data_IF_649539140730
#
_entry.id   IF_649539140730
#
_cell.length_a   1.000
_cell.length_b   1.000
_cell.length_c   1.000
_cell.angle_alpha   90.00
_cell.angle_beta   90.00
_cell.angle_gamma   90.00
#
_symmetry.space_group_name_H-M   'P 1'
#
loop_
_entity.id
_entity.type
_entity.pdbx_description
1 polymer ?
#
# COMPACT_ATOMS: atom_id res chain seq x y z
N UNK A 1 0.90 37.47 -10.81
CA UNK A 1 -0.34 37.80 -10.63
C UNK A 1 -1.48 36.70 -10.37
N UNK A 2 -1.23 36.34 -8.54
CA UNK A 2 -1.52 35.42 -8.15
C UNK A 2 -3.28 35.62 -7.92
N UNK A 3 -4.03 34.51 -8.38
CA UNK A 3 -5.52 34.40 -7.93
C UNK A 3 -5.71 33.34 -6.53
N UNK A 4 -6.32 33.29 -5.45
CA UNK A 4 -6.28 32.10 -4.65
C UNK A 4 -7.56 31.76 -5.09
N UNK A 5 -8.45 30.62 -5.13
CA UNK A 5 -9.92 30.25 -5.23
C UNK A 5 -9.85 29.23 -3.52
N UNK A 6 -10.52 30.01 -2.84
CA UNK A 6 -11.34 29.47 -2.02
C UNK A 6 -12.30 29.01 -2.00
N UNK A 7 -12.96 27.73 -2.11
CA UNK A 7 -14.01 27.01 -2.35
C UNK A 7 -14.85 26.28 -1.04
N UNK A 8 -14.74 26.45 0.31
CA UNK A 8 -15.34 25.52 1.13
C UNK A 8 -16.73 25.17 -0.03
N UNK A 9 -16.76 23.64 0.38
CA UNK A 9 -18.22 23.13 0.53
C UNK A 9 -18.62 22.02 1.61
N UNK A 10 -19.40 22.71 2.48
CA UNK A 10 -20.34 22.16 3.08
C UNK A 10 -20.79 20.79 2.53
N UNK A 11 -21.10 20.03 2.97
CA UNK A 11 -21.86 18.27 2.60
C UNK A 11 -22.64 18.24 4.01
N UNK A 12 -23.60 18.38 4.51
CA UNK A 12 -24.60 17.59 5.56
C UNK A 12 -24.65 16.77 4.87
N UNK A 13 -25.02 15.20 5.73
CA UNK A 13 -25.92 14.22 4.86
C UNK A 13 -25.30 13.10 6.36
N UNK A 14 -26.39 13.14 6.96
CA UNK A 14 -26.83 12.10 7.74
C UNK A 14 -26.21 10.11 7.40
N UNK A 15 -25.99 10.14 8.72
CA UNK A 15 -25.43 8.74 8.87
C UNK A 15 -26.59 7.52 8.87
N UNK A 16 -27.14 6.88 8.04
CA UNK A 16 -28.36 6.25 7.99
C UNK A 16 -27.76 4.59 8.77
N UNK A 17 -27.79 4.61 9.97
CA UNK A 17 -27.73 2.82 10.41
C UNK A 17 -28.56 2.17 9.62
N UNK A 18 -28.18 0.61 9.20
CA UNK A 18 -28.74 -0.13 8.60
C UNK A 18 -28.75 -1.12 10.12
N UNK A 19 -29.95 -1.18 11.11
CA UNK A 19 -29.61 -2.36 11.44
C UNK A 19 -29.92 -3.73 11.06
N UNK A 20 -29.31 -4.72 11.26
CA UNK A 20 -30.30 -6.35 10.80
C UNK A 20 -30.97 -6.81 11.95
N UNK A 21 -32.51 -7.04 12.08
CA UNK A 21 -33.03 -7.40 12.99
C UNK A 21 -33.44 -8.39 12.01
N UNK A 22 -33.54 -9.80 12.53
CA UNK A 22 -33.82 -10.89 12.35
C UNK A 22 -35.63 -11.10 12.00
N UNK A 23 -35.19 -12.34 10.47
CA UNK A 23 -36.61 -12.73 10.42
C UNK A 23 -36.17 -14.29 10.29
N UNK A 24 -36.73 -15.38 11.15
CA UNK A 24 -36.27 -16.88 11.06
C UNK A 24 -37.75 -17.00 10.41
N UNK A 25 -36.93 -17.68 9.30
CA UNK A 25 -37.60 -19.45 8.63
C UNK A 25 -37.38 -19.46 7.39
N UNK A 26 -36.57 -21.19 7.74
CA UNK A 26 -36.62 -22.26 6.38
C UNK A 26 -35.78 -22.02 5.36
N UNK A 27 -34.86 -23.48 5.29
CA UNK A 27 -34.23 -24.18 4.45
C UNK A 27 -32.95 -23.71 4.26
N UNK A 28 -32.21 -25.22 4.75
CA UNK A 28 -30.82 -25.12 4.62
C UNK A 28 -30.03 -24.85 3.23
N UNK A 29 -29.09 -24.02 2.83
CA UNK A 29 -28.17 -23.93 2.19
C UNK A 29 -26.76 -23.36 2.93
N UNK A 30 -25.60 -24.10 3.42
CA UNK A 30 -24.45 -23.31 3.88
C UNK A 30 -24.09 -22.70 2.51
N UNK A 31 -24.33 -21.20 2.08
CA UNK A 31 -22.97 -20.74 1.46
C UNK A 31 -22.71 -19.93 2.97
N UNK A 32 -21.47 -20.65 3.45
CA UNK A 32 -20.52 -19.97 4.15
C UNK A 32 -20.32 -18.56 3.19
N UNK A 33 -20.86 -17.37 3.35
CA UNK A 33 -20.40 -16.31 3.24
C UNK A 33 -19.68 -15.68 4.45
N UNK A 34 -18.42 -15.78 4.40
CA UNK A 34 -17.39 -14.98 4.59
C UNK A 34 -17.53 -13.24 4.68
N UNK A 35 -18.41 -13.00 5.43
CA UNK A 35 -18.48 -11.36 5.37
C UNK A 35 -16.92 -11.00 5.61
N UNK A 36 -16.22 -11.31 5.25
CA UNK A 36 -14.85 -10.62 4.26
C UNK A 36 -15.01 -8.75 5.06
N UNK A 37 -15.05 -8.23 6.01
CA UNK A 37 -14.77 -6.80 6.34
C UNK A 37 -13.52 -6.76 5.59
N UNK A 38 -14.03 -5.81 4.52
CA UNK A 38 -13.36 -5.02 3.66
C UNK A 38 -12.30 -4.88 3.84
N UNK A 39 -10.99 -4.74 4.06
CA UNK A 39 -9.42 -4.16 4.80
C UNK A 39 -9.53 -2.88 3.76
N UNK A 40 -9.61 -1.81 4.82
CA UNK A 40 -9.17 -0.53 4.65
C UNK A 40 -7.75 -0.26 4.11
N UNK A 41 -6.82 -0.27 2.66
CA UNK A 41 -5.93 0.02 2.89
C UNK A 41 -5.39 1.28 3.38
N UNK A 42 -4.21 1.60 4.34
CA UNK A 42 -4.48 2.79 4.73
C UNK A 42 -2.51 3.48 4.14
N UNK A 43 -2.72 4.34 3.02
CA UNK A 43 -2.00 4.54 2.37
C UNK A 43 -1.24 5.95 2.88
N UNK A 44 -0.24 5.91 3.98
CA UNK A 44 0.64 6.47 4.69
C UNK A 44 2.09 6.08 4.66
N UNK A 45 2.62 5.36 3.32
CA UNK A 45 3.94 5.53 2.89
C UNK A 45 4.51 7.18 2.17
N UNK A 46 3.48 7.14 1.00
CA UNK A 46 3.76 8.43 0.48
C UNK A 46 4.33 8.23 -0.89
N UNK A 47 4.30 7.54 -0.96
CA UNK A 47 4.56 6.40 -2.15
C UNK A 47 4.17 5.07 -2.33
N UNK A 48 4.12 4.57 -4.02
CA UNK A 48 2.72 3.54 -4.19
C UNK A 48 3.91 2.33 -3.72
N UNK A 49 5.26 2.58 -3.72
CA UNK A 49 5.63 1.23 -3.75
C UNK A 49 5.93 1.30 -2.16
N UNK A 50 5.97 2.29 -1.16
CA UNK A 50 5.88 2.31 0.04
C UNK A 50 4.60 1.29 0.50
N UNK A 51 3.31 2.08 -0.08
CA UNK A 51 2.16 1.72 0.02
C UNK A 51 1.61 0.03 0.05
N UNK A 52 2.92 0.13 -1.21
CA UNK A 52 2.46 -1.73 -1.30
C UNK A 52 3.16 -2.57 -0.76
N UNK A 53 4.67 -2.12 0.13
CA UNK A 53 4.81 -2.56 1.22
C UNK A 53 4.33 -2.77 2.58
N UNK A 54 3.72 -1.93 2.60
CA UNK A 54 2.45 -1.82 3.81
C UNK A 54 1.00 -2.36 3.40
N UNK A 55 0.99 -3.27 2.56
CA UNK A 55 -0.27 -3.94 2.25
C UNK A 55 0.37 -5.76 3.18
N UNK A 56 1.18 -5.38 4.44
CA UNK A 56 1.07 -6.80 5.75
C UNK A 56 1.03 -5.87 6.69
N UNK A 57 0.21 -6.02 8.28
CA UNK A 57 -0.44 -5.69 8.83
C UNK A 57 0.69 -5.04 9.91
N UNK A 58 1.82 -6.11 10.06
CA UNK A 58 2.86 -5.17 11.25
C UNK A 58 4.18 -6.44 10.59
N UNK A 59 4.93 -5.54 10.21
CA UNK A 59 6.25 -6.32 9.75
C UNK A 59 7.27 -6.98 10.97
N UNK A 60 7.08 -6.59 12.51
CA UNK A 60 7.93 -6.28 13.38
C UNK A 60 7.26 -7.91 13.88
N UNK A 61 6.59 -8.78 13.78
CA UNK A 61 5.91 -10.07 14.46
C UNK A 61 6.18 -11.33 13.34
N UNK A 62 6.34 -12.23 13.62
CA UNK A 62 7.08 -13.29 12.56
C UNK A 62 6.17 -13.75 11.65
N UNK A 63 4.48 -13.59 11.97
CA UNK A 63 3.49 -14.36 10.91
C UNK A 63 2.28 -12.99 10.98
N UNK A 64 2.81 -12.16 10.01
CA UNK A 64 2.05 -10.78 10.05
C UNK A 64 0.92 -11.57 9.07
N UNK A 65 -0.16 -10.88 9.51
CA UNK A 65 -1.68 -10.62 8.56
C UNK A 65 -1.20 -10.08 7.08
N UNK A 66 -1.64 -10.71 6.03
CA UNK A 66 -1.22 -10.38 4.95
C UNK A 66 -2.61 -10.03 4.33
N UNK A 67 -2.93 -8.93 3.75
CA UNK A 67 -3.69 -7.73 3.39
C UNK A 67 -4.05 -8.16 1.90
N UNK A 68 -3.17 -8.49 0.88
CA UNK A 68 -3.62 -8.94 0.00
C UNK A 68 -3.75 -10.43 0.22
N UNK A 69 -4.82 -10.91 0.78
CA UNK A 69 -5.29 -12.28 0.82
C UNK A 69 -5.49 -13.08 -0.43
N UNK A 70 -6.32 -12.42 -1.59
CA UNK A 70 -6.28 -12.94 -3.09
C UNK A 70 -6.24 -11.38 -3.69
N UNK A 71 -6.26 -12.35 -5.02
CA UNK A 71 -6.01 -10.99 -6.36
C UNK A 71 -7.20 -9.65 -6.38
N UNK A 72 -8.48 -10.15 -5.67
CA UNK A 72 -9.69 -9.10 -5.40
C UNK A 72 -8.83 -8.62 -4.31
N UNK A 73 -8.18 -8.43 -3.28
CA UNK A 73 -7.73 -7.74 -2.70
C UNK A 73 -6.64 -7.01 -3.35
N UNK A 74 -5.94 -7.56 -4.34
CA UNK A 74 -4.70 -6.56 -4.38
C UNK A 74 -4.97 -5.60 -6.02
N UNK A 75 -6.31 -5.77 -6.70
CA UNK A 75 -7.15 -5.11 -7.50
C UNK A 75 -7.56 -4.35 -6.52
N UNK A 76 -8.11 -4.31 -5.66
CA UNK A 76 -8.60 -3.19 -4.86
C UNK A 76 -7.36 -2.14 -4.24
N UNK A 77 -6.91 -3.07 -4.06
CA UNK A 77 -5.40 -1.97 -3.18
C UNK A 77 -4.97 -1.17 -4.80
N UNK A 78 -4.63 -1.93 -5.99
CA UNK A 78 -4.75 -1.20 -7.01
C UNK A 78 -5.37 0.23 -7.24
N UNK A 79 -6.68 0.30 -6.90
CA UNK A 79 -7.88 0.83 -7.49
C UNK A 79 -7.30 2.07 -6.03
N UNK A 80 -7.18 1.69 -5.03
CA UNK A 80 -6.93 2.55 -3.88
C UNK A 80 -5.94 3.29 -3.96
N UNK A 81 -4.85 3.02 -4.09
CA UNK A 81 -3.48 3.73 -3.75
C UNK A 81 -3.43 4.80 -5.38
N UNK A 82 -4.47 4.76 -6.41
CA UNK A 82 -4.20 5.28 -7.73
C UNK A 82 -3.41 4.61 -8.50
N UNK A 83 -3.17 3.21 -8.45
CA UNK A 83 -2.14 2.34 -9.18
C UNK A 83 -2.64 1.86 -10.56
N UNK A 84 -4.22 1.84 -10.53
CA UNK A 84 -5.32 1.21 -11.08
C UNK A 84 -6.06 2.24 -11.20
N UNK A 85 -6.95 2.39 -12.17
CA UNK A 85 -8.28 2.92 -12.20
C UNK A 85 -9.31 2.28 -12.08
N UNK A 86 -10.72 2.27 -11.57
CA UNK A 86 -11.47 1.06 -11.00
C UNK A 86 -12.08 0.73 -12.19
N UNK A 87 -12.30 1.46 -14.00
CA UNK A 87 -12.35 0.59 -14.65
C UNK A 87 -10.92 -0.72 -15.43
N UNK A 88 -10.04 0.00 -15.24
CA UNK A 88 -8.57 -0.73 -15.21
C UNK A 88 -9.06 -2.43 -14.16
N UNK A 89 -9.00 -2.19 -12.87
CA UNK A 89 -9.71 -3.12 -11.77
C UNK A 89 -10.24 -3.99 -12.27
N UNK A 90 -11.59 -4.02 -12.77
CA UNK A 90 -12.48 -4.66 -13.23
C UNK A 90 -12.42 -5.22 -14.66
N UNK A 91 -11.77 -4.68 -15.43
CA UNK A 91 -10.84 -5.36 -16.68
C UNK A 91 -9.78 -6.51 -16.19
N UNK A 92 -9.34 -6.48 -15.31
CA UNK A 92 -7.76 -7.09 -15.14
C UNK A 92 -8.67 -8.72 -14.67
N UNK A 93 -10.20 -8.87 -13.64
CA UNK A 93 -10.71 -10.01 -13.76
C UNK A 93 -9.85 -10.56 -12.43
N UNK A 94 -10.59 -12.30 -12.89
CA UNK A 94 -9.40 -12.82 -11.61
C UNK A 94 -8.95 -14.45 -12.15
N UNK A 95 -9.11 -14.24 -13.83
CA UNK A 95 -8.62 -15.51 -14.94
C UNK A 95 -7.06 -16.10 -14.24
N UNK A 96 -6.58 -14.77 -13.78
CA UNK A 96 -4.89 -15.05 -13.44
C UNK A 96 -4.22 -14.70 -12.28
N UNK A 97 -5.58 -15.40 -11.31
CA UNK A 97 -5.63 -14.46 -10.11
C UNK A 97 -4.06 -14.86 -9.35
N UNK A 98 -4.16 -16.31 -9.32
CA UNK A 98 -3.38 -17.18 -8.29
C UNK A 98 -1.93 -16.78 -8.50
N UNK A 99 -1.53 -16.90 -9.89
CA UNK A 99 -0.27 -16.92 -9.98
C UNK A 99 0.65 -15.60 -10.60
N UNK A 100 -0.46 -14.61 -10.30
CA UNK A 100 -0.45 -12.87 -10.32
C UNK A 100 0.02 -12.51 -8.95
N UNK A 101 -0.97 -13.15 -8.23
CA UNK A 101 -0.67 -12.75 -6.76
C UNK A 101 -0.31 -13.50 -6.18
N UNK A 102 0.87 -14.36 -6.03
CA UNK A 102 1.93 -15.33 -5.78
C UNK A 102 3.48 -14.39 -6.24
N UNK A 103 2.96 -13.46 -7.46
CA UNK A 103 4.01 -12.74 -8.28
C UNK A 103 4.28 -11.74 -7.40
N UNK A 104 2.73 -11.14 -6.88
CA UNK A 104 3.07 -9.76 -6.27
C UNK A 104 3.35 -9.99 -4.75
N UNK A 105 3.54 -11.14 -4.36
CA UNK A 105 4.01 -11.54 -2.62
C UNK A 105 5.54 -11.68 -2.88
N UNK A 106 5.80 -12.46 -3.96
CA UNK A 106 7.08 -12.36 -3.87
C UNK A 106 7.82 -11.40 -4.59
N UNK A 107 7.24 -9.95 -5.26
CA UNK A 107 8.01 -8.93 -5.59
C UNK A 107 7.85 -8.13 -3.94
N UNK A 108 7.03 -8.36 -3.24
CA UNK A 108 6.83 -7.70 -1.88
C UNK A 108 7.79 -7.85 -0.94
N UNK A 109 7.88 -9.49 -0.54
CA UNK A 109 9.14 -9.56 -0.21
C UNK A 109 10.72 -9.03 -0.60
N UNK A 110 10.72 -9.22 -1.86
CA UNK A 110 12.23 -8.73 -2.66
C UNK A 110 12.38 -7.71 -2.26
N UNK A 111 11.10 -6.71 -2.35
CA UNK A 111 11.34 -4.71 -2.22
C UNK A 111 11.36 -4.68 -0.61
N UNK A 112 10.55 -5.63 0.15
CA UNK A 112 11.15 -5.11 1.50
C UNK A 112 12.75 -5.57 2.05
N UNK A 113 13.25 -6.57 1.59
CA UNK A 113 14.50 -6.30 2.18
C UNK A 113 15.57 -5.89 1.15
N UNK A 114 15.20 -5.44 -0.35
CA UNK A 114 16.13 -4.49 -0.63
C UNK A 114 15.93 -3.22 0.18
N UNK A 115 15.26 -2.26 0.08
CA UNK A 115 14.39 -1.43 0.86
C UNK A 115 15.12 -1.31 2.05
N UNK A 116 15.05 -2.39 3.02
CA UNK A 116 15.27 -2.50 4.37
C UNK A 116 17.01 -2.24 4.49
N UNK A 117 17.31 -3.23 4.06
CA UNK A 117 18.82 -3.17 3.31
C UNK A 117 19.52 -1.63 2.89
N UNK A 118 18.58 -1.03 2.24
CA UNK A 118 19.51 0.10 2.00
C UNK A 118 19.18 1.12 2.98
N UNK A 119 18.14 1.14 3.63
CA UNK A 119 17.58 2.16 4.88
C UNK A 119 18.86 1.83 6.25
N UNK A 120 19.22 0.73 6.21
CA UNK A 120 20.03 0.06 7.33
C UNK A 120 21.93 0.30 6.80
N UNK A 121 21.80 0.58 5.62
CA UNK A 121 23.29 0.81 4.73
C UNK A 121 24.01 -0.42 4.59
N UNK A 122 22.72 -1.52 4.62
CA UNK A 122 23.35 -2.55 4.36
C UNK A 122 23.09 -2.81 2.49
N UNK A 123 24.33 -3.45 1.65
CA UNK A 123 24.13 -3.74 0.26
C UNK A 123 22.75 -5.58 0.10
N UNK A 124 22.11 -4.69 -1.06
CA UNK A 124 20.81 -6.05 -0.95
C UNK A 124 21.47 -6.61 -1.42
N UNK A 125 21.07 -8.03 -1.57
CA UNK A 125 21.41 -9.19 -2.32
C UNK A 125 21.30 -9.39 -4.28
N UNK A 126 22.01 -9.48 -4.62
CA UNK A 126 22.84 -9.49 -6.06
C UNK A 126 21.37 -9.98 -6.99
N UNK A 127 21.01 -11.05 -6.16
CA UNK A 127 19.52 -11.87 -6.56
C UNK A 127 18.82 -11.08 -6.80
N UNK A 128 18.31 -10.32 -5.82
CA UNK A 128 17.04 -9.53 -5.61
C UNK A 128 17.00 -8.00 -6.60
N UNK A 129 18.28 -8.12 -6.53
CA UNK A 129 18.53 -7.16 -7.43
C UNK A 129 18.48 -6.73 -8.80
N UNK A 130 19.08 -8.14 -9.51
CA UNK A 130 18.34 -8.86 -10.69
C UNK A 130 17.16 -9.55 -11.34
N UNK A 131 16.36 -9.85 -9.98
CA UNK A 131 15.19 -9.92 -10.19
C UNK A 131 14.62 -9.25 -10.45
N UNK A 132 14.79 -7.84 -9.29
CA UNK A 132 13.67 -6.41 -9.97
C UNK A 132 13.92 -5.99 -10.96
N UNK A 133 15.43 -5.93 -11.74
CA UNK A 133 16.01 -5.18 -12.91
C UNK A 133 15.29 -6.23 -14.65
N UNK A 134 15.04 -7.50 -14.30
CA UNK A 134 14.58 -8.33 -15.18
C UNK A 134 12.98 -8.06 -15.07
N UNK A 135 11.88 -7.87 -14.07
CA UNK A 135 10.87 -7.12 -13.53
C UNK A 135 10.52 -5.80 -14.60
N UNK A 136 11.84 -4.99 -14.41
CA UNK A 136 11.36 -3.67 -14.64
C UNK A 136 11.85 -3.64 -16.40
N UNK A 137 12.68 -4.55 -16.98
CA UNK A 137 12.80 -4.88 -18.59
C UNK A 137 11.33 -5.23 -19.17
N UNK A 138 10.76 -6.22 -18.12
CA UNK A 138 9.24 -6.61 -18.83
C UNK A 138 8.19 -5.56 -19.07
N UNK A 139 8.29 -4.85 -17.83
CA UNK A 139 7.38 -3.64 -17.32
C UNK A 139 7.72 -2.43 -18.87
N UNK A 140 9.51 -2.68 -18.81
CA UNK A 140 9.88 -1.15 -20.31
C UNK A 140 8.92 -1.62 -21.48
N UNK A 141 9.49 -3.14 -21.63
CA UNK A 141 8.93 -3.80 -22.82
C UNK A 141 7.06 -3.51 -23.53
N UNK A 142 6.46 -3.59 -21.85
CA UNK A 142 4.92 -3.67 -22.31
C UNK A 142 4.79 -2.20 -22.07
N UNK A 143 5.30 -0.95 -21.51
CA UNK A 143 5.34 0.24 -21.57
C UNK A 143 4.53 1.06 -22.90
N UNK A 144 4.11 1.79 -22.96
CA UNK A 144 3.64 2.56 -24.38
C UNK A 144 3.66 3.88 -24.06
N UNK A 145 3.92 5.00 -24.94
CA UNK A 145 4.02 6.56 -25.06
C UNK A 145 3.21 6.77 -25.17
N UNK A 146 2.07 7.37 -25.15
CA UNK A 146 0.83 8.15 -25.43
C UNK A 146 0.94 9.80 -24.99
N UNK A 147 0.15 10.24 -25.64
CA UNK A 147 -0.53 11.86 -25.60
C UNK A 147 -0.96 11.66 -24.34
N UNK A 148 -1.12 12.97 -23.40
CA UNK A 148 -2.27 12.73 -22.41
C UNK A 148 -2.24 14.33 -22.12
N UNK A 149 -3.25 15.07 -22.68
CA UNK A 149 -3.17 16.56 -23.08
C UNK A 149 -2.68 16.98 -24.38
N UNK A 150 -1.19 18.11 -23.53
CA UNK A 150 -0.52 18.72 -24.14
C UNK A 150 0.97 17.93 -23.96
N UNK A 151 1.29 16.67 -22.97
CA UNK A 151 1.84 16.05 -22.65
C UNK A 151 2.21 14.80 -23.33
N UNK A 152 3.70 14.45 -23.29
CA UNK A 152 3.73 12.72 -23.71
C UNK A 152 3.82 11.83 -22.13
N UNK A 153 3.03 10.96 -21.92
CA UNK A 153 3.27 10.18 -20.72
C UNK A 153 3.88 8.83 -21.16
N UNK A 154 4.54 8.12 -20.81
CA UNK A 154 4.54 6.58 -20.29
C UNK A 154 4.33 6.25 -19.62
N UNK A 155 3.41 4.89 -19.97
CA UNK A 155 2.27 4.06 -18.94
C UNK A 155 2.20 2.72 -19.41
N UNK A 156 2.21 1.97 -18.58
CA UNK A 156 1.95 0.35 -18.84
C UNK A 156 0.59 0.09 -18.92
N UNK A 157 -0.13 -0.43 -20.00
CA UNK A 157 -1.84 -0.15 -19.93
C UNK A 157 -2.19 -1.69 -20.09
N UNK A 158 -3.56 -2.05 -19.39
CA UNK A 158 -3.67 -3.09 -19.43
C UNK A 158 -3.56 -3.98 -20.70
N UNK A 159 -3.87 -3.73 -21.91
CA UNK A 159 -3.92 -4.01 -22.74
C UNK A 159 -2.56 -4.48 -23.34
N UNK A 160 -1.75 -4.14 -22.83
CA UNK A 160 -0.53 -4.79 -23.37
C UNK A 160 0.57 -5.39 -22.07
N UNK A 161 -0.45 -5.24 -20.74
CA UNK A 161 0.38 -5.73 -19.84
C UNK A 161 -0.48 -7.05 -19.32
N UNK A 162 -1.61 -6.91 -19.13
CA UNK A 162 -3.22 -8.10 -18.76
C UNK A 162 -2.88 -7.80 -17.27
N UNK A 163 -2.91 -9.16 -16.74
CA UNK A 163 -2.68 -9.10 -15.23
C UNK A 163 -1.62 -8.35 -14.63
N UNK A 164 -0.16 -8.38 -15.51
CA UNK A 164 1.03 -7.94 -14.39
C UNK A 164 0.39 -6.38 -14.60
N UNK A 165 -0.15 -5.80 -15.05
CA UNK A 165 -0.31 -4.20 -15.17
C UNK A 165 0.10 -3.45 -13.77
N UNK A 166 -0.98 -4.13 -12.33
CA UNK A 166 -0.29 -3.55 -11.47
C UNK A 166 0.87 -3.90 -10.68
N UNK A 167 1.57 -5.10 -11.05
CA UNK A 167 2.71 -5.43 -10.32
C UNK A 167 4.28 -4.77 -11.12
N UNK A 168 3.70 -4.74 -12.76
CA UNK A 168 4.81 -3.71 -13.55
C UNK A 168 4.98 -2.41 -12.70
N UNK A 169 3.64 -1.44 -12.70
CA UNK A 169 3.56 -0.36 -11.88
C UNK A 169 4.20 -0.01 -10.64
N UNK A 170 4.06 -1.09 -10.08
CA UNK A 170 4.73 -1.24 -8.43
C UNK A 170 6.04 -1.08 -8.54
N UNK A 171 6.55 -1.99 -9.50
CA UNK A 171 8.33 -2.00 -9.81
C UNK A 171 8.43 -0.63 -10.46
N UNK A 172 7.69 -0.27 -11.10
CA UNK A 172 8.21 1.97 -11.53
C UNK A 172 8.40 2.62 -10.61
N UNK A 173 7.43 2.42 -10.08
CA UNK A 173 7.57 3.35 -8.64
C UNK A 173 8.36 2.77 -7.88
N UNK A 174 8.49 1.63 -7.34
CA UNK A 174 9.90 0.98 -6.68
C UNK A 174 11.28 1.42 -7.25
N UNK A 175 11.72 1.62 -8.32
CA UNK A 175 12.99 1.94 -9.42
C UNK A 175 12.55 3.26 -8.81
N UNK A 176 11.83 3.84 -9.66
CA UNK A 176 11.90 5.51 -9.05
C UNK A 176 12.20 5.78 -7.85
N UNK A 177 11.41 5.74 -6.81
CA UNK A 177 11.95 5.74 -5.18
C UNK A 177 13.38 5.25 -5.29
N UNK A 178 13.80 4.19 -5.60
CA UNK A 178 15.25 3.81 -5.14
C UNK A 178 16.16 4.75 -5.80
N UNK A 179 16.29 4.98 -6.75
CA UNK A 179 17.61 5.61 -7.89
C UNK A 179 17.28 7.21 -7.78
N UNK A 180 15.92 7.56 -6.77
CA UNK A 180 15.99 9.30 -6.57
C UNK A 180 16.59 9.43 -4.58
N UNK A 181 17.42 10.66 -5.02
CA UNK A 181 17.42 11.61 -3.99
C UNK A 181 16.17 11.41 -3.07
N UNK A 182 15.26 11.17 -3.40
CA UNK A 182 14.25 10.83 -2.63
C UNK A 182 13.94 9.82 -1.07
N UNK A 183 14.73 8.58 -1.85
CA UNK A 183 14.90 7.68 -0.54
C UNK A 183 15.68 7.80 0.30
N UNK A 184 16.70 8.52 0.12
CA UNK A 184 17.21 9.24 1.88
C UNK A 184 16.45 9.58 3.05
N UNK A 185 15.19 10.02 2.51
CA UNK A 185 14.03 10.00 3.69
C UNK A 185 13.01 8.92 3.78
N UNK A 186 12.86 7.91 3.10
CA UNK A 186 12.00 6.84 3.42
C UNK A 186 12.67 6.43 5.12
N UNK A 187 11.78 5.65 5.49
CA UNK A 187 12.27 5.62 7.05
C UNK A 187 11.20 4.17 7.50
N UNK A 188 11.58 3.39 8.39
CA UNK A 188 10.29 2.33 9.10
C UNK A 188 10.10 3.02 10.16
N UNK A 189 9.02 2.55 10.20
CA UNK A 189 8.14 2.77 11.60
C UNK A 189 8.51 1.86 13.02
N UNK A 190 8.78 2.68 14.04
CA UNK A 190 9.56 1.67 14.65
C UNK A 190 8.58 1.07 16.01
N UNK A 191 7.35 1.19 15.42
CA UNK A 191 6.30 0.18 16.22
C UNK A 191 5.57 -1.03 15.15
N UNK A 192 5.27 -0.90 13.89
CA UNK A 192 5.19 -1.53 13.21
C UNK A 192 5.76 -2.24 11.83
N UNK A 193 6.91 -1.43 11.75
CA UNK A 193 7.89 -1.91 10.47
C UNK A 193 7.59 -1.62 9.62
N UNK A 194 6.55 -0.40 9.20
CA UNK A 194 5.79 -0.09 8.11
C UNK A 194 6.76 1.53 7.33
N UNK A 195 7.05 1.38 5.95
CA UNK A 195 7.81 2.02 5.26
C UNK A 195 6.87 3.41 5.08
N UNK A 196 8.08 4.66 5.00
CA UNK A 196 7.03 5.65 5.01
C UNK A 196 8.26 6.85 4.41
N UNK A 197 7.45 7.67 3.69
CA UNK A 197 8.70 8.71 3.18
C UNK A 197 8.29 10.32 4.07
N UNK A 198 9.37 10.62 4.65
CA UNK A 198 9.36 11.54 5.16
C UNK A 198 9.36 13.01 5.15
N UNK A 199 8.44 13.15 4.27
CA UNK A 199 8.24 14.68 3.32
C UNK A 199 8.51 15.70 4.93
N UNK A 200 8.51 15.65 6.13
CA UNK A 200 8.15 16.73 7.21
C UNK A 200 9.19 17.66 7.14
N UNK A 201 8.97 19.03 7.21
CA UNK A 201 10.62 20.32 6.58
C UNK A 201 11.69 19.88 7.70
N UNK A 202 11.95 19.26 8.64
CA UNK A 202 12.66 18.49 9.70
C UNK A 202 13.11 17.38 9.26
N UNK A 203 12.44 16.45 8.52
CA UNK A 203 13.00 15.24 8.48
C UNK A 203 12.97 14.45 9.43
N UNK A 204 11.66 14.79 10.58
CA UNK A 204 11.83 14.52 12.38
C UNK A 204 10.28 13.48 12.36
N UNK A 205 9.59 13.29 11.35
CA UNK A 205 8.69 12.12 11.52
C UNK A 205 9.04 11.01 11.86
N UNK A 206 8.33 9.95 12.91
CA UNK A 206 9.02 9.20 13.64
C UNK A 206 7.82 7.71 13.32
N UNK A 207 6.70 7.95 13.01
CA UNK A 207 5.50 7.23 13.19
C UNK A 207 5.25 7.19 11.16
N UNK A 208 4.92 6.37 10.91
CA UNK A 208 4.20 5.86 9.62
C UNK A 208 2.61 6.47 9.88
N UNK A 209 2.24 6.94 10.86
CA UNK A 209 0.68 7.50 11.24
C UNK A 209 0.97 7.63 12.52
N UNK A 210 0.22 9.38 12.67
CA UNK A 210 0.41 9.74 14.19
C UNK A 210 -0.89 9.26 14.49
N UNK A 211 -1.58 9.11 14.52
CA UNK A 211 -3.06 8.85 14.37
C UNK A 211 -3.17 7.33 15.35
N UNK A 212 -2.92 6.82 14.75
CA UNK A 212 -2.44 5.46 14.87
C UNK A 212 -1.00 4.88 15.48
N UNK A 213 0.30 4.73 15.20
CA UNK A 213 1.30 4.39 15.54
C UNK A 213 1.98 5.18 16.89
N UNK A 214 1.36 6.86 16.42
CA UNK A 214 2.13 7.56 17.46
C UNK A 214 1.14 7.92 18.76
N UNK A 215 0.08 7.89 18.93
CA UNK A 215 -1.47 7.87 19.64
C UNK A 215 -0.79 6.63 20.67
N UNK A 216 -0.73 5.36 19.80
CA UNK A 216 -0.15 4.14 20.76
C UNK A 216 0.65 3.98 21.01
N UNK A 217 2.35 4.98 20.74
CA UNK A 217 3.45 5.08 21.70
C UNK A 217 2.73 6.37 22.72
N UNK A 218 2.42 7.37 22.67
CA UNK A 218 2.04 7.89 23.58
C UNK A 218 1.14 7.55 24.77
N UNK A 219 -0.08 6.56 24.30
CA UNK A 219 -0.71 6.37 25.42
C UNK A 219 -0.02 5.52 26.16
N UNK A 220 0.99 4.05 25.54
CA UNK A 220 1.88 3.30 26.38
C UNK A 220 3.05 4.04 27.28
N UNK A 221 3.22 5.10 26.92
CA UNK A 221 4.47 6.26 27.81
C UNK A 221 3.85 6.43 28.84
N UNK A 222 2.29 7.00 28.75
CA UNK A 222 1.46 7.65 29.74
C UNK A 222 1.48 6.43 30.97
N UNK A 223 1.07 5.53 30.36
CA UNK A 223 0.61 4.36 30.80
C UNK A 223 1.70 3.54 32.20
N UNK A 224 2.61 3.68 31.78
CA UNK A 224 4.40 3.38 31.98
C UNK A 224 4.21 4.29 33.16
N UNK A 225 4.13 5.84 33.39
CA UNK A 225 4.39 7.00 33.78
C UNK A 225 3.93 6.42 35.23
N UNK A 226 2.58 6.34 34.79
CA UNK A 226 1.84 6.71 35.93
C UNK A 226 1.80 5.40 36.95
N UNK A 227 1.98 4.36 36.27
CA UNK A 227 2.21 3.08 36.85
C UNK A 227 3.53 2.96 37.83
N UNK A 228 4.58 3.51 37.35
CA UNK A 228 5.81 3.58 38.43
C UNK A 228 5.54 4.89 39.19
N UNK A 229 4.68 5.55 39.25
CA UNK A 229 4.69 6.83 40.12
C UNK A 229 3.48 6.21 41.44
N UNK A 230 2.96 5.23 41.07
CA UNK A 230 2.18 4.23 42.03
C UNK A 230 2.80 3.55 42.26
N UNK A 231 3.45 3.00 42.27
CA UNK A 231 4.77 2.22 42.81
C UNK A 231 5.84 2.81 43.98
N UNK A 232 6.06 3.52 44.04
CA UNK A 232 6.70 4.53 44.71
C UNK A 232 5.93 5.26 46.39
#
# INVERSE_FOLDING_TARGET
>A
MFFPITGKRHIDGDPGGITCQDSFAGKRLRSLVHCSMAHRFELVGGDLSLDFLNTIHDWTVPEPRDYLSDFGEALRFGATSGALTSGEARRLGVKHATSELRRLRELRARLERIFRGVIVQRAPLASDLDALAREAADAARAARLRRVKQRVARKIAVDTAGPSTLRWRIVEAALALLTSGRFANVKTCPACGWFFLDTSKNKSRRWCSMATCGSNAKARRYYWRTKRKANR
#
